data_IF_772977468812
#
_entry.id   IF_772977468812
#
_cell.length_a   1.000
_cell.length_b   1.000
_cell.length_c   1.000
_cell.angle_alpha   90.00
_cell.angle_beta   90.00
_cell.angle_gamma   90.00
#
_symmetry.space_group_name_H-M   'P 1'
#
loop_
_entity.id
_entity.type
_entity.pdbx_description
1 polymer ?
#
# COMPACT_ATOMS: atom_id res chain seq x y z
N UNK A 1 0.13 34.34 -12.45
CA UNK A 1 1.10 33.44 -11.61
C UNK A 1 0.36 32.56 -10.79
N UNK A 2 -0.66 32.07 -10.35
CA UNK A 2 -1.27 31.86 -9.23
C UNK A 2 -1.58 29.97 -9.11
N UNK A 3 -2.42 29.30 -10.73
CA UNK A 3 -2.41 28.63 -10.74
C UNK A 3 -1.50 26.94 -11.05
N UNK A 4 -0.21 27.60 -12.08
CA UNK A 4 0.86 26.59 -11.89
C UNK A 4 0.98 25.95 -10.58
N UNK A 5 1.48 27.19 -9.63
CA UNK A 5 2.17 27.23 -8.57
C UNK A 5 0.95 26.33 -6.83
N UNK A 6 -0.19 26.72 -7.70
CA UNK A 6 -1.11 25.99 -6.23
C UNK A 6 -1.00 24.62 -6.48
N UNK A 7 -1.18 23.91 -8.08
CA UNK A 7 -1.25 23.01 -8.28
C UNK A 7 -0.18 22.21 -7.83
N UNK A 8 1.01 22.75 -8.41
CA UNK A 8 2.30 21.87 -7.94
C UNK A 8 2.39 21.84 -6.37
N UNK A 9 2.45 22.74 -5.25
CA UNK A 9 2.32 22.92 -4.05
C UNK A 9 1.60 21.35 -3.01
N UNK A 10 -0.05 21.68 -4.15
CA UNK A 10 -0.79 20.19 -3.42
C UNK A 10 -0.10 19.17 -4.03
N UNK A 11 0.01 18.58 -5.52
CA UNK A 11 1.09 17.84 -5.39
C UNK A 11 2.06 17.55 -4.98
N UNK A 12 3.08 18.78 -4.01
CA UNK A 12 3.84 18.36 -3.37
C UNK A 12 3.72 18.24 -1.92
N UNK A 13 2.74 18.76 -1.44
CA UNK A 13 2.10 18.37 -0.28
C UNK A 13 1.28 16.91 -0.18
N UNK A 14 0.66 16.41 -1.26
CA UNK A 14 0.37 14.87 -1.63
C UNK A 14 1.51 13.96 -1.22
N UNK A 15 2.31 14.31 -2.22
CA UNK A 15 3.81 13.56 -2.42
C UNK A 15 4.13 13.67 -0.92
N UNK A 16 4.62 14.49 -0.34
CA UNK A 16 5.20 14.67 0.82
C UNK A 16 4.47 13.60 2.26
N UNK A 17 2.87 13.93 2.27
CA UNK A 17 2.13 13.48 3.17
C UNK A 17 2.52 11.79 3.03
N UNK A 18 2.69 11.05 1.82
CA UNK A 18 2.65 9.89 1.27
C UNK A 18 4.06 9.43 1.86
N UNK A 19 5.50 10.25 1.17
CA UNK A 19 6.12 9.46 2.54
C UNK A 19 6.46 9.87 3.67
N UNK A 20 5.68 10.75 4.35
CA UNK A 20 5.30 10.66 5.73
C UNK A 20 4.86 9.99 6.24
N UNK A 21 3.71 9.11 5.66
CA UNK A 21 3.33 8.20 5.93
C UNK A 21 3.66 6.50 5.75
N UNK A 22 4.29 6.37 4.97
CA UNK A 22 4.82 5.29 4.39
C UNK A 22 6.66 5.25 5.44
N UNK A 23 7.02 6.54 5.77
CA UNK A 23 8.38 6.24 6.88
C UNK A 23 7.49 6.38 8.24
N UNK A 24 6.38 6.56 8.61
CA UNK A 24 5.63 6.19 9.90
C UNK A 24 5.43 4.42 10.38
N UNK A 25 5.18 4.02 8.86
CA UNK A 25 4.91 2.66 8.89
C UNK A 25 5.85 2.03 9.13
N UNK A 26 6.92 2.15 8.07
CA UNK A 26 8.39 1.54 8.34
C UNK A 26 8.59 1.44 9.66
N UNK A 27 8.69 2.51 9.90
CA UNK A 27 9.51 3.37 11.94
C UNK A 27 8.27 2.61 12.74
N UNK A 28 6.92 1.61 12.31
CA UNK A 28 6.45 0.78 13.39
C UNK A 28 6.83 -0.87 13.13
N UNK A 29 6.94 -1.42 11.94
CA UNK A 29 7.52 -2.26 11.47
C UNK A 29 8.95 -2.78 12.05
N UNK A 30 9.78 -2.02 11.91
CA UNK A 30 11.19 -1.88 12.36
C UNK A 30 11.08 -1.92 13.99
N UNK A 31 10.21 -0.95 14.58
CA UNK A 31 10.05 -1.53 15.74
C UNK A 31 9.53 -2.70 16.30
N UNK A 32 8.44 -2.71 16.01
CA UNK A 32 7.98 -4.67 15.99
C UNK A 32 8.94 -5.53 15.97
N UNK A 33 9.82 -5.60 14.90
CA UNK A 33 10.80 -6.69 14.08
C UNK A 33 12.20 -6.53 15.68
N UNK A 34 12.13 -5.80 15.99
CA UNK A 34 13.18 -5.30 17.17
C UNK A 34 13.04 -5.68 18.27
N UNK A 35 11.65 -5.47 18.51
CA UNK A 35 11.00 -5.67 19.92
C UNK A 35 10.53 -7.09 20.25
N UNK A 36 10.69 -7.96 18.82
CA UNK A 36 10.12 -9.19 18.84
C UNK A 36 11.09 -10.76 19.36
N UNK A 37 12.64 -9.01 19.13
CA UNK A 37 14.01 -10.21 18.95
C UNK A 37 14.93 -9.65 19.46
N UNK A 38 16.01 -9.95 18.89
CA UNK A 38 17.52 -8.98 19.05
C UNK A 38 17.39 -7.71 18.67
N UNK A 39 17.28 -6.49 19.18
CA UNK A 39 17.51 -5.24 18.25
C UNK A 39 18.77 -5.10 17.49
N UNK A 40 19.47 -5.79 17.45
CA UNK A 40 20.67 -6.13 16.32
C UNK A 40 20.33 -6.64 14.92
N UNK A 41 20.07 -6.08 13.81
CA UNK A 41 19.86 -6.63 12.49
C UNK A 41 21.00 -7.63 12.21
N UNK A 42 22.25 -7.96 12.88
CA UNK A 42 22.50 -8.85 12.32
C UNK A 42 22.34 -10.82 13.39
N UNK A 43 21.91 -10.55 13.99
CA UNK A 43 21.09 -11.23 15.29
C UNK A 43 19.92 -11.70 14.59
N UNK A 44 19.32 -10.57 14.05
CA UNK A 44 17.59 -10.80 14.18
C UNK A 44 17.22 -10.86 12.26
N UNK A 45 17.25 -11.51 11.53
CA UNK A 45 16.84 -12.00 10.58
C UNK A 45 15.43 -11.31 9.98
N UNK A 46 14.50 -11.38 11.35
CA UNK A 46 13.14 -10.34 10.66
C UNK A 46 13.66 -9.57 10.47
N UNK A 47 14.30 -8.07 11.76
CA UNK A 47 14.39 -7.12 11.57
C UNK A 47 15.78 -6.71 10.14
N UNK A 48 16.35 -6.94 9.70
CA UNK A 48 16.82 -7.25 8.70
C UNK A 48 16.57 -7.59 7.17
N UNK A 49 15.26 -8.22 7.41
CA UNK A 49 14.50 -7.91 5.84
C UNK A 49 13.56 -6.86 6.31
N UNK A 50 13.23 -6.78 7.16
CA UNK A 50 12.36 -4.92 6.97
C UNK A 50 13.32 -3.91 6.85
N UNK A 51 14.31 -3.75 7.29
CA UNK A 51 15.36 -3.09 7.10
C UNK A 51 15.66 -2.70 5.90
N UNK A 52 16.00 -3.97 5.00
CA UNK A 52 16.13 -3.87 3.70
C UNK A 52 14.98 -3.60 2.93
N UNK A 53 13.94 -4.00 3.15
CA UNK A 53 12.12 -3.26 2.66
C UNK A 53 12.13 -2.28 2.47
N UNK A 54 12.47 -1.38 3.89
CA UNK A 54 12.49 -0.14 4.02
C UNK A 54 14.06 0.94 3.22
N UNK A 55 14.87 0.32 3.08
CA UNK A 55 16.08 1.10 1.96
C UNK A 55 15.73 0.62 0.80
N UNK A 56 15.13 -0.20 0.21
CA UNK A 56 14.39 -0.49 -0.86
C UNK A 56 13.36 1.06 -1.44
N UNK A 57 12.49 1.10 -0.51
CA UNK A 57 11.17 2.41 -0.51
C UNK A 57 12.20 3.74 -0.17
N UNK A 58 13.33 3.77 0.22
CA UNK A 58 13.57 5.03 0.45
C UNK A 58 13.76 5.74 1.71
N UNK A 59 13.27 5.09 2.66
CA UNK A 59 12.66 5.30 4.11
C UNK A 59 14.29 5.80 4.51
N UNK A 60 14.87 6.80 5.11
CA UNK A 60 15.86 7.00 5.53
C UNK A 60 16.29 6.54 6.90
N UNK A 61 17.62 6.57 6.31
CA UNK A 61 18.24 5.98 7.48
C UNK A 61 18.26 6.12 9.35
N UNK A 62 17.94 7.41 9.38
CA UNK A 62 17.69 7.83 10.69
C UNK A 62 16.53 7.63 11.26
N UNK A 63 15.06 7.47 10.15
CA UNK A 63 13.86 6.69 10.84
C UNK A 63 14.36 5.24 11.26
N UNK A 64 14.81 4.73 10.42
CA UNK A 64 15.17 3.24 11.02
C UNK A 64 15.76 3.26 12.22
N UNK A 65 17.11 3.93 11.84
CA UNK A 65 17.77 3.93 13.39
C UNK A 65 17.17 4.51 14.76
N UNK A 66 16.43 5.65 14.75
CA UNK A 66 15.23 5.94 15.66
C UNK A 66 13.82 4.76 16.39
N UNK A 67 13.76 3.90 15.30
CA UNK A 67 12.81 2.81 15.58
C UNK A 67 13.64 2.05 16.39
N UNK A 68 14.75 1.54 15.94
CA UNK A 68 15.30 0.40 16.80
C UNK A 68 16.18 0.90 17.61
N UNK A 69 16.31 2.23 17.96
CA UNK A 69 16.80 2.85 19.42
C UNK A 69 15.53 2.88 20.40
N UNK A 70 13.98 2.98 19.65
CA UNK A 70 12.97 3.01 20.47
C UNK A 70 12.53 1.55 20.72
N UNK A 71 12.94 0.64 20.39
CA UNK A 71 12.46 -0.61 20.57
C UNK A 71 13.85 -1.14 22.02
N UNK A 72 14.86 -0.79 21.94
CA UNK A 72 15.81 -0.95 22.48
C UNK A 72 15.28 -0.08 24.32
N UNK A 73 14.91 0.83 24.08
CA UNK A 73 14.65 1.63 25.53
C UNK A 73 13.43 1.51 26.34
N UNK A 74 13.05 -0.04 26.02
CA UNK A 74 12.04 -0.82 26.88
C UNK A 74 10.49 0.39 26.91
N UNK A 75 10.48 0.67 25.77
CA UNK A 75 9.42 1.04 25.92
C UNK A 75 8.14 0.21 25.64
N UNK A 76 7.12 0.29 26.96
CA UNK A 76 5.76 -0.51 26.84
C UNK A 76 4.95 -0.68 25.54
N UNK A 77 5.22 0.35 24.58
CA UNK A 77 4.29 0.49 23.64
C UNK A 77 4.48 -0.90 23.03
N UNK A 78 3.50 -1.56 22.34
CA UNK A 78 2.67 -2.74 21.95
C UNK A 78 1.89 -2.42 20.62
N UNK A 79 2.51 -2.77 19.09
CA UNK A 79 1.67 -2.28 17.88
C UNK A 79 0.89 -2.97 17.76
N UNK A 80 -0.60 -3.49 17.53
CA UNK A 80 -0.80 -4.69 17.11
C UNK A 80 -1.17 -4.35 15.68
N UNK A 81 -1.56 -5.12 14.68
CA UNK A 81 -1.66 -5.19 13.44
C UNK A 81 -3.26 -5.24 12.92
N UNK A 82 -4.41 -4.73 12.75
CA UNK A 82 -5.44 -4.84 12.78
C UNK A 82 -5.90 -4.79 11.58
N UNK A 83 -7.03 -5.63 10.87
CA UNK A 83 -7.56 -5.31 9.62
C UNK A 83 -9.40 -4.76 10.17
N UNK A 84 -10.09 -3.89 9.24
CA UNK A 84 -11.22 -3.26 9.11
C UNK A 84 -11.98 -3.89 7.85
N UNK A 85 -12.93 -4.38 7.68
CA UNK A 85 -13.73 -4.45 6.71
C UNK A 85 -15.20 -4.18 6.41
N UNK A 86 -15.48 -3.35 5.52
CA UNK A 86 -16.67 -2.54 5.62
C UNK A 86 -17.17 -2.33 3.75
N UNK A 87 -18.14 -1.58 3.90
CA UNK A 87 -18.58 -1.43 2.61
C UNK A 87 -18.91 0.51 2.67
N UNK A 88 -18.52 0.90 1.55
CA UNK A 88 -18.37 2.31 1.55
C UNK A 88 -19.59 2.98 0.73
N UNK A 89 -19.52 4.06 0.38
CA UNK A 89 -20.29 4.53 -0.77
C UNK A 89 -20.31 4.18 -1.80
N UNK A 90 -21.47 3.26 -2.41
CA UNK A 90 -21.91 3.24 -3.76
C UNK A 90 -21.50 1.87 -3.66
N UNK A 91 -21.81 1.03 -2.01
CA UNK A 91 -21.80 -0.67 -2.11
C UNK A 91 -19.98 -0.84 -2.61
N UNK A 92 -18.99 0.19 -2.28
CA UNK A 92 -17.87 -0.37 -2.75
C UNK A 92 -17.24 -1.06 -1.16
N UNK A 93 -16.37 -2.60 -1.81
CA UNK A 93 -15.75 -3.06 -0.57
C UNK A 93 -14.77 -2.90 -0.26
N UNK A 94 -14.67 -2.71 1.08
CA UNK A 94 -13.16 -1.61 1.81
C UNK A 94 -12.73 -2.68 1.85
N UNK A 95 -10.93 -2.60 2.78
CA UNK A 95 -10.43 -3.32 3.49
C UNK A 95 -9.45 -2.34 3.66
N UNK A 96 -9.40 -2.18 5.55
CA UNK A 96 -8.37 -1.42 6.06
C UNK A 96 -7.35 -2.33 6.82
N UNK A 97 -6.16 -1.84 6.80
CA UNK A 97 -5.09 -2.18 7.24
C UNK A 97 -4.48 -1.28 8.06
N UNK A 98 -4.52 -1.59 9.54
CA UNK A 98 -4.41 -0.77 10.29
C UNK A 98 -2.96 -1.75 11.55
N UNK A 99 -2.18 -0.06 12.27
CA UNK A 99 -1.09 -0.97 13.29
C UNK A 99 -0.70 0.23 13.95
N UNK A 100 -1.44 -0.35 14.82
CA UNK A 100 -1.85 0.43 16.14
C UNK A 100 -1.35 -0.16 17.84
N UNK A 101 -1.40 1.06 18.67
CA UNK A 101 -0.56 0.42 20.05
C UNK A 101 -2.20 0.84 20.81
N UNK A 102 -3.23 1.02 20.32
CA UNK A 102 -4.90 1.30 20.65
C UNK A 102 -5.98 1.40 19.53
N UNK A 103 -6.14 -0.30 19.91
CA UNK A 103 -7.16 -0.99 18.99
C UNK A 103 -8.57 -0.22 18.92
N UNK A 104 -9.07 0.45 19.92
CA UNK A 104 -10.49 0.88 20.64
C UNK A 104 -10.30 2.40 19.71
N UNK A 105 -9.34 3.06 19.96
CA UNK A 105 -9.26 4.36 19.15
C UNK A 105 -9.23 3.83 17.72
N UNK A 106 -8.40 3.28 17.02
CA UNK A 106 -8.45 3.58 16.34
C UNK A 106 -10.05 2.77 15.56
N UNK A 107 -10.48 1.86 15.79
CA UNK A 107 -11.66 1.69 15.73
C UNK A 107 -12.62 2.48 15.32
N UNK A 108 -12.71 3.25 16.51
CA UNK A 108 -13.81 4.23 16.56
C UNK A 108 -13.21 5.73 16.00
N UNK A 109 -12.17 5.58 15.42
CA UNK A 109 -11.67 6.57 14.32
C UNK A 109 -12.27 6.09 12.47
N UNK A 110 -12.04 4.90 12.65
CA UNK A 110 -12.06 4.36 11.20
C UNK A 110 -13.65 3.92 11.43
N UNK A 111 -14.59 3.54 11.92
CA UNK A 111 -16.21 3.48 11.63
C UNK A 111 -16.64 4.91 12.06
N UNK A 112 -15.72 5.49 12.74
CA UNK A 112 -16.09 7.14 11.97
C UNK A 112 -16.19 7.58 10.75
N UNK A 113 -15.37 7.60 9.99
CA UNK A 113 -14.83 8.04 8.83
C UNK A 113 -16.12 7.26 8.25
N UNK A 114 -16.39 6.01 8.09
CA UNK A 114 -17.58 4.75 7.70
C UNK A 114 -18.58 5.95 7.51
N UNK A 115 -19.08 5.75 8.60
CA UNK A 115 -20.13 6.51 9.06
C UNK A 115 -20.64 7.64 8.11
N UNK A 116 -19.71 8.68 9.09
CA UNK A 116 -19.83 10.31 8.08
C UNK A 116 -19.84 10.04 6.54
N UNK A 117 -19.26 9.21 5.88
CA UNK A 117 -19.47 9.22 4.46
C UNK A 117 -20.41 8.16 3.98
N UNK A 118 -21.50 7.84 4.56
CA UNK A 118 -22.78 6.62 4.08
C UNK A 118 -21.76 5.34 4.35
N UNK A 119 -21.00 5.09 4.34
CA UNK A 119 -20.65 3.49 4.52
C UNK A 119 -20.80 2.96 5.92
N UNK A 120 -20.43 1.85 6.10
CA UNK A 120 -20.27 0.62 7.50
C UNK A 120 -19.23 -0.77 7.38
N UNK A 121 -18.69 -0.28 8.84
CA UNK A 121 -18.01 -1.51 8.94
C UNK A 121 -18.72 -2.93 9.23
N UNK A 122 -18.08 -3.50 8.20
CA UNK A 122 -18.98 -5.49 8.70
C UNK A 122 -18.17 -5.87 9.26
N UNK A 123 -18.32 -7.48 9.78
CA UNK A 123 -17.52 -8.37 10.22
C UNK A 123 -16.45 -8.56 9.42
N UNK A 124 -15.19 -8.96 10.08
CA UNK A 124 -14.18 -9.78 9.53
C UNK A 124 -14.67 -10.76 8.45
N UNK A 125 -13.60 -10.79 6.78
CA UNK A 125 -14.15 -11.66 6.22
C UNK A 125 -15.84 -10.89 5.15
N UNK A 126 -16.25 -9.86 5.68
CA UNK A 126 -17.41 -9.40 4.66
C UNK A 126 -16.72 -8.85 3.16
N UNK A 127 -15.50 -8.22 3.38
CA UNK A 127 -15.21 -7.62 2.21
C UNK A 127 -13.82 -8.47 1.53
N UNK A 128 -13.51 -9.01 2.56
CA UNK A 128 -11.84 -9.93 1.84
C UNK A 128 -11.66 -10.52 0.63
N UNK A 129 -12.97 -11.24 0.70
CA UNK A 129 -13.29 -12.13 -0.07
C UNK A 129 -13.42 -11.96 -2.10
N UNK A 130 -14.06 -10.69 -1.96
CA UNK A 130 -13.74 -10.12 -3.47
C UNK A 130 -12.05 -9.30 -3.44
N UNK A 131 -11.29 -9.55 -2.68
CA UNK A 131 -9.57 -9.41 -2.87
C UNK A 131 -8.83 -10.67 -3.15
N UNK A 132 -8.33 -10.77 -4.15
CA UNK A 132 -6.81 -11.47 -4.31
C UNK A 132 -5.49 -10.78 -3.85
N UNK A 133 -4.20 -11.48 -2.98
CA UNK A 133 -2.82 -11.31 -3.14
C UNK A 133 -2.19 -11.45 -4.05
N UNK A 134 -1.70 -10.30 -4.85
CA UNK A 134 -1.40 -10.50 -6.07
C UNK A 134 0.03 -9.88 -6.09
N UNK A 135 1.05 -10.25 -6.85
CA UNK A 135 2.13 -9.37 -7.06
C UNK A 135 1.05 -8.46 -8.41
N UNK A 136 1.54 -6.95 -8.25
CA UNK A 136 0.71 -5.77 -9.01
C UNK A 136 1.94 -4.89 -9.64
N UNK A 137 2.10 -4.93 -10.94
CA UNK A 137 2.99 -3.87 -11.55
C UNK A 137 2.22 -2.98 -12.91
N UNK A 138 2.44 -1.78 -12.86
CA UNK A 138 1.67 -1.05 -13.41
C UNK A 138 2.81 -0.26 -14.06
N UNK A 139 2.71 0.23 -15.46
CA UNK A 139 3.69 1.03 -15.79
C UNK A 139 3.33 1.38 -17.27
N UNK A 140 3.93 2.56 -18.06
CA UNK A 140 3.49 3.07 -19.03
C UNK A 140 5.14 2.37 -20.47
N UNK A 141 4.69 2.69 -21.50
CA UNK A 141 6.15 2.38 -22.21
C UNK A 141 6.45 1.53 -22.53
N UNK A 142 5.64 0.13 -23.01
CA UNK A 142 5.88 -1.01 -23.23
C UNK A 142 4.97 -1.34 -23.95
N UNK A 143 4.97 -2.31 -24.92
CA UNK A 143 3.38 -2.95 -25.50
C UNK A 143 3.55 -3.94 -24.73
N UNK A 144 2.57 -4.69 -25.35
CA UNK A 144 2.18 -5.92 -25.20
C UNK A 144 3.14 -7.39 -25.12
N UNK A 145 3.47 -7.42 -26.88
CA UNK A 145 4.49 -8.10 -26.84
C UNK A 145 5.69 -7.54 -26.43
N UNK A 146 6.02 -6.18 -26.50
CA UNK A 146 7.23 -6.31 -25.85
C UNK A 146 7.54 -6.46 -24.31
N UNK A 147 6.25 -6.53 -23.33
CA UNK A 147 6.24 -6.66 -21.95
C UNK A 147 6.44 -8.40 -22.13
N UNK A 148 5.57 -9.06 -23.57
CA UNK A 148 5.63 -10.76 -22.73
C UNK A 148 6.58 -11.23 -22.94
N UNK A 149 7.62 -11.03 -24.25
CA UNK A 149 8.80 -11.45 -24.80
C UNK A 149 9.93 -11.14 -23.59
N UNK A 150 9.68 -9.94 -22.57
CA UNK A 150 10.82 -9.83 -21.37
C UNK A 150 10.35 -10.55 -20.24
N UNK A 151 8.89 -10.71 -20.48
CA UNK A 151 8.69 -12.02 -19.03
C UNK A 151 9.24 -13.12 -19.45
N UNK A 152 9.11 -13.72 -20.97
CA UNK A 152 9.35 -14.73 -21.06
C UNK A 152 11.05 -14.76 -21.06
N UNK A 153 11.56 -14.14 -21.33
CA UNK A 153 13.08 -13.73 -21.46
C UNK A 153 14.11 -14.34 -19.98
N UNK A 154 12.95 -13.83 -19.52
CA UNK A 154 13.50 -13.56 -17.83
C UNK A 154 12.56 -14.85 -16.84
N UNK A 155 12.37 -16.13 -17.56
CA UNK A 155 11.67 -17.32 -17.32
C UNK A 155 11.00 -16.29 -15.61
N UNK A 156 10.36 -15.59 -15.81
CA UNK A 156 9.25 -14.90 -15.36
C UNK A 156 7.86 -15.83 -15.41
N UNK A 157 6.74 -15.88 -14.43
CA UNK A 157 5.55 -16.64 -14.41
C UNK A 157 4.65 -15.58 -14.06
N UNK A 158 4.22 -14.44 -14.75
CA UNK A 158 2.73 -13.58 -14.86
C UNK A 158 1.47 -14.53 -14.57
N UNK A 159 0.58 -14.10 -14.06
CA UNK A 159 -0.66 -14.45 -14.04
C UNK A 159 -1.53 -13.87 -15.09
N UNK A 160 -1.58 -12.54 -15.45
CA UNK A 160 -2.34 -12.04 -16.26
C UNK A 160 -1.43 -10.56 -16.66
N UNK A 161 -1.08 -10.12 -18.38
CA UNK A 161 -0.85 -8.86 -18.70
C UNK A 161 -2.08 -8.34 -19.64
N UNK A 162 -2.49 -7.12 -19.11
CA UNK A 162 -3.57 -6.52 -19.74
C UNK A 162 -2.58 -5.31 -20.39
N UNK A 163 -2.95 -4.66 -21.16
CA UNK A 163 -2.73 -3.49 -21.73
C UNK A 163 -3.44 -2.73 -22.42
N UNK A 164 -4.33 -1.51 -21.78
CA UNK A 164 -5.41 -0.73 -22.29
C UNK A 164 -4.37 0.50 -22.57
N UNK A 165 -4.90 1.55 -23.78
CA UNK A 165 -4.04 2.16 -24.59
C UNK A 165 -2.67 2.05 -24.46
N UNK A 166 -1.96 2.55 -23.64
CA UNK A 166 -0.11 2.94 -23.37
C UNK A 166 -0.33 2.14 -22.29
N UNK A 167 -1.04 1.85 -21.22
CA UNK A 167 -0.92 1.40 -20.17
C UNK A 167 -1.00 0.09 -19.79
N UNK A 168 0.36 -0.47 -18.96
CA UNK A 168 0.47 -1.82 -19.12
C UNK A 168 0.20 -2.24 -17.42
N UNK A 169 -0.43 -3.50 -17.09
CA UNK A 169 -0.85 -3.57 -15.87
C UNK A 169 -0.33 -5.53 -15.92
N UNK A 170 0.39 -5.74 -15.42
CA UNK A 170 0.79 -6.96 -14.98
C UNK A 170 0.83 -7.61 -13.79
N UNK A 171 0.12 -8.74 -13.54
CA UNK A 171 -0.38 -9.78 -12.37
C UNK A 171 0.42 -10.41 -12.67
N UNK A 172 1.13 -10.99 -11.21
CA UNK A 172 1.97 -12.37 -10.97
C UNK A 172 0.93 -13.15 -9.40
N UNK A 173 1.40 -14.13 -9.19
CA UNK A 173 1.38 -14.67 -7.73
C UNK A 173 2.59 -13.96 -6.78
N UNK A 174 2.37 -13.65 -5.64
CA UNK A 174 3.66 -13.15 -4.29
C UNK A 174 4.92 -13.81 -4.59
N UNK A 175 4.35 -14.90 -4.99
CA UNK A 175 6.13 -15.54 -5.09
C UNK A 175 6.88 -14.84 -6.46
N UNK A 176 6.26 -14.99 -7.72
CA UNK A 176 6.88 -14.50 -8.50
C UNK A 176 6.58 -13.25 -8.95
N UNK A 177 6.54 -12.42 -7.79
CA UNK A 177 6.46 -10.55 -8.08
C UNK A 177 8.05 -10.35 -8.46
N UNK A 178 8.73 -10.25 -7.53
CA UNK A 178 9.99 -10.25 -7.92
C UNK A 178 10.70 -10.86 -9.22
N UNK A 179 10.34 -11.53 -9.88
CA UNK A 179 11.06 -12.08 -11.31
C UNK A 179 10.38 -11.17 -12.24
N UNK A 180 9.00 -11.15 -12.00
CA UNK A 180 8.42 -10.52 -13.42
C UNK A 180 8.65 -8.86 -13.01
N UNK A 181 9.06 -8.95 -11.89
CA UNK A 181 9.62 -7.45 -11.89
C UNK A 181 10.82 -7.08 -12.73
N UNK A 182 11.46 -8.18 -12.36
CA UNK A 182 13.16 -7.93 -12.23
C UNK A 182 13.25 -7.82 -13.85
N UNK A 183 12.66 -8.96 -14.59
CA UNK A 183 12.33 -9.11 -16.12
C UNK A 183 12.14 -7.88 -16.46
N UNK A 184 10.87 -7.44 -16.56
CA UNK A 184 10.63 -5.98 -17.42
C UNK A 184 11.94 -4.90 -16.90
N UNK A 185 12.73 -4.86 -15.95
CA UNK A 185 12.95 -3.92 -15.55
C UNK A 185 14.68 -4.26 -16.42
N UNK A 186 15.22 -5.47 -16.54
CA UNK A 186 16.12 -5.81 -17.46
C UNK A 186 15.99 -5.61 -18.62
N UNK A 187 14.78 -5.25 -19.27
CA UNK A 187 14.45 -5.40 -20.63
C UNK A 187 14.47 -4.04 -21.07
N UNK A 188 14.03 -3.32 -20.26
CA UNK A 188 13.79 -1.94 -19.89
C UNK A 188 14.09 -0.90 -18.36
N UNK A 189 15.39 -0.78 -18.68
CA UNK A 189 16.45 -0.06 -17.32
C UNK A 189 15.79 1.02 -17.15
N UNK A 190 15.12 1.69 -17.67
CA UNK A 190 15.04 3.23 -17.56
C UNK A 190 13.33 3.58 -17.25
N UNK A 191 12.73 2.38 -17.36
CA UNK A 191 11.56 2.66 -17.00
C UNK A 191 11.06 2.52 -15.58
N UNK A 192 9.90 3.16 -15.54
CA UNK A 192 9.64 3.29 -13.67
C UNK A 192 8.19 3.20 -13.50
N UNK A 193 8.14 2.10 -12.95
CA UNK A 193 6.63 1.79 -12.33
C UNK A 193 6.18 2.74 -11.65
N UNK A 194 4.57 2.83 -12.05
CA UNK A 194 3.98 3.54 -11.06
C UNK A 194 3.60 3.13 -9.95
N UNK A 195 2.71 1.30 -10.29
CA UNK A 195 2.90 0.50 -8.89
C UNK A 195 3.92 -0.59 -9.18
N UNK A 196 4.27 -1.04 -8.34
CA UNK A 196 4.91 -2.33 -8.09
C UNK A 196 5.18 -2.81 -6.72
N UNK A 197 4.36 -3.69 -6.48
CA UNK A 197 3.65 -4.28 -5.14
C UNK A 197 3.14 -5.43 -4.90
N UNK A 198 3.23 -6.62 -3.73
CA UNK A 198 2.67 -7.40 -3.37
C UNK A 198 1.39 -6.77 -2.91
N UNK A 199 0.25 -6.44 -3.31
CA UNK A 199 -0.84 -5.89 -2.97
C UNK A 199 -2.37 -7.17 -3.01
N UNK A 200 -3.06 -6.39 -2.68
CA UNK A 200 -4.73 -6.78 -2.43
C UNK A 200 -5.33 -5.91 -3.91
N UNK A 201 -5.56 -7.05 -4.84
CA UNK A 201 -6.55 -6.44 -6.12
C UNK A 201 -7.62 -7.24 -5.89
N UNK A 202 -8.81 -6.27 -6.51
CA UNK A 202 -10.53 -6.75 -6.65
C UNK A 202 -10.16 -7.53 -7.71
N UNK A 203 -11.05 -8.18 -7.71
CA UNK A 203 -11.78 -9.33 -8.46
C UNK A 203 -12.78 -8.84 -9.48
N UNK A 204 -13.68 -7.62 -9.19
CA UNK A 204 -14.20 -6.89 -9.81
C UNK A 204 -14.73 -5.81 -9.44
N UNK A 205 -14.66 -4.54 -10.41
CA UNK A 205 -14.61 -3.16 -9.50
C UNK A 205 -16.22 -2.89 -9.96
N UNK A 206 -16.50 -1.36 -9.05
CA UNK A 206 -17.47 -0.82 -9.20
C UNK A 206 -17.18 0.64 -9.25
N UNK A 207 -18.55 1.05 -10.59
CA UNK A 207 -18.73 2.54 -11.22
C UNK A 207 -19.53 3.02 -9.98
N UNK A 208 -19.03 4.54 -9.75
CA UNK A 208 -19.07 5.48 -9.06
C UNK A 208 -20.12 6.36 -9.83
N UNK A 209 -21.27 6.86 -9.39
CA UNK A 209 -21.52 8.12 -9.74
C UNK A 209 -21.08 9.60 -9.03
N UNK A 210 -21.41 10.29 -9.61
CA UNK A 210 -20.38 11.89 -8.94
C UNK A 210 -20.78 11.72 -7.66
N UNK A 211 -21.86 11.46 -7.32
CA UNK A 211 -22.20 11.93 -5.77
C UNK A 211 -21.66 10.83 -4.61
N UNK A 212 -21.50 9.48 -4.90
CA UNK A 212 -20.76 8.25 -4.58
C UNK A 212 -19.52 8.23 -4.50
N UNK A 213 -18.84 9.09 -5.89
CA UNK A 213 -17.70 9.39 -6.19
C UNK A 213 -16.93 10.35 -4.59
N UNK A 214 -17.57 11.62 -4.91
CA UNK A 214 -17.02 12.72 -3.76
C UNK A 214 -17.51 12.36 -2.25
N UNK A 215 -18.59 11.36 -2.02
CA UNK A 215 -18.36 10.72 -0.62
C UNK A 215 -17.64 9.51 -0.50
N UNK A 216 -16.99 8.87 -1.51
CA UNK A 216 -15.52 7.78 -1.27
C UNK A 216 -14.50 8.63 -1.21
N UNK A 217 -14.22 9.75 -1.78
CA UNK A 217 -13.00 10.46 -1.92
C UNK A 217 -12.74 10.79 -0.64
N UNK A 218 -13.88 11.58 0.13
CA UNK A 218 -13.69 11.89 1.49
C UNK A 218 -13.81 11.06 2.56
N UNK A 219 -14.19 10.32 2.74
CA UNK A 219 -13.79 8.54 2.99
C UNK A 219 -12.19 8.31 2.63
N UNK A 220 -11.87 8.39 1.87
CA UNK A 220 -10.10 7.79 1.17
C UNK A 220 -9.75 8.90 2.30
N UNK A 221 -9.81 9.98 2.11
CA UNK A 221 -8.67 11.33 2.78
C UNK A 221 -9.10 11.15 4.75
N UNK A 222 -10.33 10.99 5.33
CA UNK A 222 -10.69 10.66 6.32
C UNK A 222 -9.49 9.60 6.70
N UNK A 223 -9.76 8.37 6.13
CA UNK A 223 -9.00 7.14 6.77
C UNK A 223 -7.28 7.08 6.16
N UNK A 224 -6.98 8.14 5.18
CA UNK A 224 -5.60 8.67 5.26
C UNK A 224 -4.87 9.47 6.27
N UNK A 225 -5.83 10.52 6.70
CA UNK A 225 -5.23 11.74 7.75
C UNK A 225 -4.66 10.57 8.86
N UNK A 226 -5.87 9.21 9.57
CA UNK A 226 -5.04 8.29 10.46
C UNK A 226 -3.54 7.91 10.23
N UNK A 227 -2.90 8.16 10.79
CA UNK A 227 -1.72 7.61 11.45
C UNK A 227 -1.89 5.93 11.85
N UNK A 228 -2.71 5.69 12.30
CA UNK A 228 -2.73 4.23 12.47
C UNK A 228 -3.05 3.01 11.59
N UNK A 229 -3.78 3.40 9.76
CA UNK A 229 -3.84 3.26 9.08
C UNK A 229 -3.10 2.88 8.15
N UNK A 230 -2.61 1.77 7.75
CA UNK A 230 -1.20 1.65 6.79
C UNK A 230 -1.67 1.75 5.43
N UNK A 231 -2.48 1.05 4.94
CA UNK A 231 -3.13 0.80 3.64
C UNK A 231 -4.79 0.79 3.81
N UNK A 232 -5.00 1.03 2.62
CA UNK A 232 -6.75 0.96 2.30
C UNK A 232 -6.81 0.06 0.87
N UNK A 233 -7.29 -0.54 0.80
CA UNK A 233 -7.39 -1.45 -0.40
C UNK A 233 -9.28 -1.47 -0.45
N UNK A 234 -9.94 -1.16 -1.82
CA UNK A 234 -10.71 -0.93 -2.22
C UNK A 234 -11.34 -1.78 -3.86
N UNK A 235 -12.48 -1.61 -4.17
CA UNK A 235 -12.91 -2.28 -5.79
C UNK A 235 -13.71 -0.74 -6.20
N UNK A 236 -13.85 -0.06 -5.87
CA UNK A 236 -14.01 1.63 -6.68
C UNK A 236 -13.01 1.80 -7.96
N UNK A 237 -13.60 2.04 -8.99
CA UNK A 237 -12.92 2.28 -10.14
C UNK A 237 -13.13 4.53 -10.62
N UNK A 238 -12.04 4.71 -10.09
CA UNK A 238 -11.94 6.12 -9.22
C UNK A 238 -10.51 6.58 -10.14
#
# INVERSE_FOLDING_TARGET
MGRAHEVRAASMAKTAAMKSKLYAKYGKEIFMAAKSGDPDPNTNLSLRKVIEKAKKENVPADVIKRAIEKAKGGNNVNYSEVRYEGVGPGNVMMVVDCMTDNTNRTFTEVRTAFNKCGGSLGNSGSAMFMFQKLGLMEFEGMTEDETLEALLMGDANPKDVVVEDDYVTVTSAPEDFEACRDAIKAAKPDLEFDTAAVTFVPNTYVDLDDDHKAKFQRLLDMLNESDDVDAVYHNANI
#
